data_IF_183250550998
#
_entry.id   IF_183250550998
#
_cell.length_a   1.000
_cell.length_b   1.000
_cell.length_c   1.000
_cell.angle_alpha   90.00
_cell.angle_beta   90.00
_cell.angle_gamma   90.00
#
_symmetry.space_group_name_H-M   'P 1'
#
loop_
_entity.id
_entity.type
_entity.pdbx_description
1 polymer ?
#
# COMPACT_ATOMS: atom_id res chain seq x y z
N UNK A 1 8.42 -60.64 -27.52
CA UNK A 1 9.01 -59.51 -26.90
C UNK A 1 8.43 -58.60 -27.58
N UNK A 2 7.19 -57.84 -27.34
CA UNK A 2 6.33 -56.88 -27.50
C UNK A 2 6.77 -55.57 -26.79
N UNK A 3 6.84 -54.55 -27.43
CA UNK A 3 7.02 -52.94 -26.70
C UNK A 3 5.66 -52.80 -26.82
N UNK A 4 5.50 -52.43 -25.33
CA UNK A 4 4.38 -51.61 -24.99
C UNK A 4 4.74 -50.15 -25.37
N UNK A 5 4.15 -49.77 -25.88
CA UNK A 5 4.36 -48.01 -27.12
C UNK A 5 2.99 -47.53 -25.44
N UNK A 6 3.63 -46.78 -24.91
CA UNK A 6 3.05 -45.29 -23.75
C UNK A 6 2.84 -44.72 -24.72
N UNK A 7 1.79 -44.50 -24.82
CA UNK A 7 0.76 -42.87 -25.49
C UNK A 7 1.17 -41.63 -25.04
N UNK A 8 2.23 -40.81 -25.55
CA UNK A 8 2.42 -39.52 -25.18
C UNK A 8 1.39 -38.41 -25.34
N UNK A 9 0.73 -38.57 -24.19
CA UNK A 9 -0.22 -37.60 -23.81
C UNK A 9 -0.02 -36.46 -24.33
N UNK A 10 0.20 -35.76 -25.47
CA UNK A 10 0.10 -34.75 -26.54
C UNK A 10 -0.90 -33.61 -25.90
N UNK A 11 -1.65 -33.94 -25.59
CA UNK A 11 -3.09 -32.94 -24.54
C UNK A 11 -2.49 -31.92 -23.32
N UNK A 12 -1.75 -32.40 -23.11
CA UNK A 12 -0.99 -31.77 -21.77
C UNK A 12 -0.23 -30.39 -22.38
N UNK A 13 0.37 -29.79 -23.31
CA UNK A 13 0.96 -28.59 -23.34
C UNK A 13 -0.22 -27.88 -24.11
N UNK A 14 -1.03 -28.23 -25.13
CA UNK A 14 -2.32 -27.66 -25.25
C UNK A 14 -3.10 -26.91 -24.22
N UNK A 15 -3.66 -27.88 -23.65
CA UNK A 15 -4.11 -27.62 -22.19
C UNK A 15 -3.54 -26.42 -21.14
N UNK A 16 -2.35 -26.13 -21.15
CA UNK A 16 -1.18 -25.68 -20.87
C UNK A 16 -1.79 -24.41 -21.43
N UNK A 17 -1.55 -24.06 -22.35
CA UNK A 17 -1.33 -22.93 -23.54
C UNK A 17 -2.66 -22.27 -23.81
N UNK A 18 -3.85 -23.21 -23.73
CA UNK A 18 -5.59 -22.64 -23.67
C UNK A 18 -5.71 -22.16 -21.98
N UNK A 19 -5.13 -22.77 -21.04
CA UNK A 19 -5.38 -22.20 -19.94
C UNK A 19 -4.53 -20.80 -19.41
N UNK A 20 -3.67 -20.59 -20.20
CA UNK A 20 -2.65 -19.60 -20.40
C UNK A 20 -2.94 -18.32 -20.91
N UNK A 21 -4.16 -18.38 -22.05
CA UNK A 21 -4.61 -17.71 -22.66
C UNK A 21 -6.41 -17.01 -22.74
N UNK A 22 -6.56 -17.04 -21.05
CA UNK A 22 -7.63 -16.88 -20.73
C UNK A 22 -8.28 -15.24 -20.31
N UNK A 23 -7.70 -14.42 -20.97
CA UNK A 23 -7.12 -12.76 -20.88
C UNK A 23 -7.20 -11.94 -19.62
N UNK A 24 -7.64 -10.82 -19.90
CA UNK A 24 -7.12 -10.07 -18.69
C UNK A 24 -8.89 -9.79 -18.08
N UNK A 25 -9.44 -10.87 -18.16
CA UNK A 25 -10.66 -10.97 -17.43
C UNK A 25 -10.48 -11.74 -15.41
N UNK A 26 -9.98 -12.50 -15.18
CA UNK A 26 -9.55 -12.87 -14.13
C UNK A 26 -8.41 -11.71 -13.37
N UNK A 27 -7.84 -11.02 -14.42
CA UNK A 27 -6.76 -10.10 -13.53
C UNK A 27 -7.36 -8.61 -13.14
N UNK A 28 -8.81 -8.64 -13.86
CA UNK A 28 -9.58 -7.45 -13.48
C UNK A 28 -10.03 -7.64 -12.29
N UNK A 29 -10.62 -8.88 -11.96
CA UNK A 29 -10.98 -9.44 -10.92
C UNK A 29 -10.08 -9.02 -9.69
N UNK A 30 -9.05 -9.62 -9.70
CA UNK A 30 -7.77 -9.56 -8.95
C UNK A 30 -7.29 -7.91 -8.83
N UNK A 31 -7.86 -6.84 -9.43
CA UNK A 31 -7.26 -5.78 -9.63
C UNK A 31 -8.59 -4.93 -8.19
N UNK A 32 -9.74 -5.65 -8.79
CA UNK A 32 -10.60 -4.92 -7.97
C UNK A 32 -10.83 -6.07 -6.27
N UNK A 33 -10.35 -6.86 -5.82
CA UNK A 33 -9.54 -7.18 -5.18
C UNK A 33 -8.79 -6.18 -3.97
N UNK A 34 -7.78 -6.15 -4.78
CA UNK A 34 -6.74 -5.34 -4.34
C UNK A 34 -7.28 -3.40 -4.48
N UNK A 35 -7.92 -3.41 -5.05
CA UNK A 35 -8.92 -1.61 -4.84
C UNK A 35 -9.76 -2.39 -3.69
N UNK A 36 -10.45 -3.23 -3.19
CA UNK A 36 -11.07 -3.12 -1.91
C UNK A 36 -9.85 -3.30 -0.64
N UNK A 37 -8.96 -4.07 -1.30
CA UNK A 37 -7.72 -3.64 -0.10
C UNK A 37 -7.14 -2.60 0.58
N UNK A 38 -7.04 -1.81 -0.70
CA UNK A 38 -6.25 -0.52 -0.51
C UNK A 38 -7.58 0.22 0.11
N UNK A 39 -8.83 0.25 -0.61
CA UNK A 39 -10.16 1.28 -0.14
C UNK A 39 -10.25 0.72 1.55
N UNK A 40 -10.01 -0.22 2.11
CA UNK A 40 -9.90 -0.24 3.39
C UNK A 40 -9.20 -0.07 4.30
N UNK A 41 -7.41 -0.37 3.89
CA UNK A 41 -6.67 0.10 4.31
C UNK A 41 -6.08 2.00 4.45
N UNK A 42 -6.63 2.65 3.85
CA UNK A 42 -6.49 4.08 3.36
C UNK A 42 -7.56 4.70 4.24
N UNK A 43 -9.04 4.63 4.05
CA UNK A 43 -10.26 5.14 3.90
C UNK A 43 -10.44 6.00 5.42
N UNK A 44 -9.79 5.01 6.00
CA UNK A 44 -10.18 5.56 7.70
C UNK A 44 -9.79 6.94 8.24
N UNK A 45 -8.70 7.55 7.07
CA UNK A 45 -8.00 8.73 7.34
C UNK A 45 -9.14 9.82 6.68
N UNK A 46 -10.03 9.30 6.04
CA UNK A 46 -10.82 10.16 5.53
C UNK A 46 -12.50 10.31 6.45
N UNK A 47 -12.18 9.91 7.23
CA UNK A 47 -13.48 9.81 8.79
C UNK A 47 -13.12 9.63 9.68
N UNK A 48 -11.37 9.67 9.97
CA UNK A 48 -11.17 9.86 10.96
C UNK A 48 -11.47 10.28 12.39
N UNK A 49 -11.75 11.90 12.36
CA UNK A 49 -12.43 12.82 13.44
C UNK A 49 -13.65 11.92 13.60
N UNK A 50 -14.67 12.04 13.00
CA UNK A 50 -16.40 11.62 12.88
C UNK A 50 -16.13 10.14 13.67
N UNK A 51 -14.93 8.90 13.40
CA UNK A 51 -14.91 8.16 13.86
C UNK A 51 -15.08 8.21 15.76
N UNK A 52 -13.81 9.40 15.99
CA UNK A 52 -13.14 9.67 17.07
C UNK A 52 -14.44 10.07 17.95
N UNK A 53 -14.91 10.84 17.56
CA UNK A 53 -16.45 11.49 17.96
C UNK A 53 -17.88 10.46 18.54
N UNK A 54 -17.99 9.62 17.32
CA UNK A 54 -18.42 8.43 17.58
C UNK A 54 -18.53 7.03 18.92
N UNK A 55 -17.26 7.49 18.50
CA UNK A 55 -16.46 6.19 19.83
C UNK A 55 -16.13 7.22 21.31
N UNK A 56 -16.56 8.34 21.14
CA UNK A 56 -15.96 8.66 22.46
C UNK A 56 -14.69 8.96 22.88
N UNK A 57 -13.91 9.02 21.75
CA UNK A 57 -12.41 9.00 22.12
C UNK A 57 -11.10 9.92 21.29
N UNK A 58 -10.36 10.39 21.65
CA UNK A 58 -9.70 11.33 20.93
C UNK A 58 -9.49 10.68 19.88
N UNK A 59 -8.81 11.13 18.77
CA UNK A 59 -8.64 11.70 17.53
C UNK A 59 -7.48 10.73 17.11
N UNK A 60 -6.38 11.42 18.13
CA UNK A 60 -4.71 10.01 18.35
C UNK A 60 -5.47 8.59 18.66
N UNK A 61 -6.20 8.45 19.58
CA UNK A 61 -6.66 7.22 20.02
C UNK A 61 -7.62 6.28 18.78
N UNK A 62 -8.32 6.99 17.90
CA UNK A 62 -9.08 6.33 16.87
C UNK A 62 -7.73 6.32 15.52
N UNK A 63 -7.02 7.15 15.80
CA UNK A 63 -6.01 6.57 14.62
C UNK A 63 -5.12 5.34 15.10
N UNK A 64 -5.23 4.92 16.15
CA UNK A 64 -4.68 3.41 16.29
C UNK A 64 -4.88 2.32 15.81
N UNK A 65 -6.29 2.70 15.04
CA UNK A 65 -7.30 1.42 14.24
C UNK A 65 -6.64 1.20 13.01
N UNK A 66 -6.06 2.24 12.45
CA UNK A 66 -4.69 2.17 11.25
C UNK A 66 -3.78 2.08 11.69
N UNK A 67 -2.97 2.24 12.76
CA UNK A 67 -1.29 1.58 13.51
C UNK A 67 -1.57 0.42 13.47
N UNK A 68 -2.60 -0.17 13.70
CA UNK A 68 -2.71 -1.53 14.33
C UNK A 68 -2.75 -2.29 12.98
N UNK A 69 -3.86 -1.87 12.01
CA UNK A 69 -3.93 -2.45 10.80
C UNK A 69 -2.45 -2.52 10.35
N UNK A 70 -1.41 -1.38 10.16
CA UNK A 70 -0.31 -1.53 9.35
C UNK A 70 0.34 -2.26 10.03
N UNK A 71 0.62 -2.30 11.52
CA UNK A 71 2.22 -3.20 12.29
C UNK A 71 1.43 -4.62 12.17
N UNK A 72 0.11 -4.84 12.31
CA UNK A 72 -0.47 -6.44 11.92
C UNK A 72 -0.06 -6.40 10.18
N UNK A 73 -0.13 -5.89 9.57
CA UNK A 73 0.02 -6.64 8.59
C UNK A 73 1.26 -6.56 8.22
N UNK A 74 2.41 -6.03 8.55
CA UNK A 74 4.43 -6.38 8.77
C UNK A 74 4.48 -7.32 8.75
N UNK A 75 3.47 -7.65 10.11
CA UNK A 75 3.87 -8.88 10.46
C UNK A 75 3.94 -10.00 10.09
N UNK A 76 2.10 -10.05 9.69
CA UNK A 76 1.36 -10.74 9.63
C UNK A 76 1.62 -11.54 8.09
N UNK A 77 2.20 -10.55 6.97
CA UNK A 77 2.44 -10.74 5.57
C UNK A 77 3.39 -11.89 5.29
N UNK A 78 4.86 -11.65 6.02
CA UNK A 78 5.28 -13.05 6.18
C UNK A 78 5.08 -13.87 6.46
N UNK A 79 4.00 -14.39 7.60
CA UNK A 79 3.41 -15.14 8.45
C UNK A 79 2.63 -15.86 7.37
N UNK A 80 1.81 -15.40 7.21
CA UNK A 80 0.51 -15.99 6.49
C UNK A 80 0.92 -16.66 4.77
N UNK A 81 1.86 -15.53 4.58
CA UNK A 81 2.50 -16.32 2.96
C UNK A 81 3.74 -17.74 3.81
N UNK A 82 4.28 -18.32 4.74
CA UNK A 82 4.40 -19.32 4.77
C UNK A 82 3.15 -20.40 5.47
N UNK A 83 2.45 -19.97 6.01
CA UNK A 83 1.47 -21.01 6.92
C UNK A 83 0.71 -21.26 5.75
N UNK A 84 0.39 -20.15 4.80
CA UNK A 84 -0.80 -20.56 3.70
C UNK A 84 -0.10 -21.12 2.39
N UNK A 85 1.32 -21.39 2.49
CA UNK A 85 1.77 -21.44 1.07
C UNK A 85 1.48 -22.93 0.56
N UNK A 86 1.10 -23.75 0.76
CA UNK A 86 0.28 -24.99 0.30
C UNK A 86 -0.90 -24.43 -0.08
N UNK A 87 -1.87 -23.95 0.73
CA UNK A 87 -3.08 -23.47 0.29
C UNK A 87 -3.37 -23.37 -1.37
N UNK A 88 -4.48 -24.10 -2.26
CA UNK A 88 -4.50 -23.50 -3.47
C UNK A 88 -5.17 -22.22 -3.53
N UNK A 89 -4.26 -21.99 -4.70
CA UNK A 89 -4.43 -20.42 -4.66
C UNK A 89 -6.19 -19.21 -5.01
N UNK A 90 -7.12 -20.22 -5.46
CA UNK A 90 -8.31 -19.64 -4.67
C UNK A 90 -9.32 -20.11 -3.90
N UNK A 91 -9.24 -20.75 -3.21
CA UNK A 91 -9.74 -20.84 -1.65
C UNK A 91 -8.69 -20.09 -1.23
N UNK A 92 -7.79 -19.86 -0.91
CA UNK A 92 -6.95 -18.96 -0.45
C UNK A 92 -7.20 -17.46 -0.64
N UNK A 93 -7.24 -17.16 -1.91
CA UNK A 93 -7.97 -15.90 -2.38
C UNK A 93 -9.56 -15.14 -1.92
N UNK A 94 -10.25 -15.93 -2.07
CA UNK A 94 -11.61 -16.12 -1.50
C UNK A 94 -11.79 -16.17 0.25
N UNK A 95 -10.50 -16.60 0.60
CA UNK A 95 -11.20 -17.09 2.51
C UNK A 95 -10.51 -15.53 2.28
N UNK A 96 -9.11 -15.11 2.00
CA UNK A 96 -8.84 -13.56 2.44
C UNK A 96 -9.35 -12.75 2.34
N UNK A 97 -10.57 -12.66 1.11
CA UNK A 97 -11.81 -11.95 0.58
C UNK A 97 -12.69 -11.98 1.98
N UNK A 98 -13.51 -13.35 2.30
CA UNK A 98 -14.46 -13.21 3.48
C UNK A 98 -13.57 -12.63 4.72
N UNK A 99 -12.44 -12.95 4.76
CA UNK A 99 -11.94 -12.24 6.26
C UNK A 99 -12.30 -11.05 6.67
N UNK A 100 -11.38 -10.24 5.39
CA UNK A 100 -11.66 -9.03 4.87
C UNK A 100 -13.40 -8.35 5.00
N UNK A 101 -14.28 -8.84 4.27
CA UNK A 101 -15.80 -8.82 4.40
C UNK A 101 -16.00 -9.10 6.14
N UNK A 102 -15.70 -10.00 6.91
CA UNK A 102 -16.49 -10.34 8.18
C UNK A 102 -15.83 -8.57 9.13
N UNK A 103 -14.34 -8.92 8.84
CA UNK A 103 -13.86 -7.80 9.45
C UNK A 103 -14.53 -6.22 9.46
N UNK A 104 -14.41 -5.90 7.79
CA UNK A 104 -15.25 -4.67 8.26
C UNK A 104 -16.53 -4.94 8.55
N UNK A 105 -17.31 -5.79 7.82
CA UNK A 105 -18.29 -5.88 8.99
C UNK A 105 -18.58 -5.31 10.24
N UNK A 106 -17.75 -6.34 10.93
CA UNK A 106 -17.20 -5.56 12.70
C UNK A 106 -16.56 -4.84 13.23
N UNK A 107 -16.08 -3.90 11.73
CA UNK A 107 -15.53 -2.58 12.61
C UNK A 107 -16.63 -1.63 11.99
N UNK A 108 -17.66 -2.00 10.93
CA UNK A 108 -19.23 -1.32 10.92
C UNK A 108 -20.20 -1.19 11.86
N UNK A 109 -19.92 -2.56 12.73
CA UNK A 109 -20.83 -2.33 13.85
C UNK A 109 -20.23 -2.23 15.29
N UNK A 110 -18.50 -1.82 15.45
CA UNK A 110 -17.93 -1.40 16.47
C UNK A 110 -18.30 -0.46 17.47
N UNK A 111 -18.94 -0.69 18.84
CA UNK A 111 -19.64 0.16 19.43
C UNK A 111 -18.51 0.94 20.46
N UNK A 112 -17.03 -0.02 20.42
CA UNK A 112 -16.25 0.69 21.14
C UNK A 112 -14.69 0.35 20.49
N UNK A 113 -13.32 1.08 20.68
CA UNK A 113 -12.33 0.76 20.36
C UNK A 113 -11.49 -0.30 20.60
N UNK A 114 -11.73 -0.96 21.12
CA UNK A 114 -11.11 -2.38 21.38
C UNK A 114 -11.41 -3.01 20.26
N UNK A 115 -12.75 -3.14 19.98
CA UNK A 115 -13.79 -4.20 19.12
C UNK A 115 -13.40 -3.52 18.09
N UNK A 116 -13.28 -2.31 17.80
CA UNK A 116 -12.49 -1.91 16.10
C UNK A 116 -11.42 -2.02 16.02
N UNK A 117 -10.37 -1.91 17.45
CA UNK A 117 -8.89 -2.31 17.09
C UNK A 117 -8.70 -4.18 16.85
N UNK A 118 -9.45 -4.94 17.33
CA UNK A 118 -9.63 -6.11 17.01
C UNK A 118 -9.89 -6.46 15.60
N UNK A 119 -11.13 -6.21 14.82
CA UNK A 119 -11.44 -6.49 13.47
C UNK A 119 -10.57 -5.68 12.59
N UNK A 120 -9.67 -4.26 13.24
CA UNK A 120 -8.47 -4.17 12.34
C UNK A 120 -7.11 -5.23 11.61
N UNK A 121 -7.20 -5.63 12.92
CA UNK A 121 -6.16 -7.01 13.16
C UNK A 121 -6.70 -7.74 12.34
N UNK A 122 -8.01 -8.45 12.35
CA UNK A 122 -8.67 -9.43 11.19
C UNK A 122 -8.24 -9.16 9.93
N UNK A 123 -8.66 -7.43 9.36
CA UNK A 123 -9.00 -7.25 8.32
C UNK A 123 -6.95 -7.65 7.89
N UNK A 124 -6.06 -6.77 8.71
CA UNK A 124 -4.78 -6.81 7.69
C UNK A 124 -4.66 -8.24 7.86
N UNK A 125 -4.80 -9.57 8.79
CA UNK A 125 -4.65 -10.69 7.99
C UNK A 125 -5.48 -11.30 6.80
N UNK A 126 -6.63 -10.53 6.65
CA UNK A 126 -6.77 -10.85 5.21
C UNK A 126 -6.11 -9.96 4.21
N UNK A 127 -6.12 -8.77 4.03
CA UNK A 127 -5.23 -8.17 3.62
C UNK A 127 -3.56 -8.37 3.27
N UNK A 128 -3.21 -9.12 4.20
CA UNK A 128 -2.07 -9.63 4.07
C UNK A 128 -1.63 -10.78 3.40
N UNK A 129 -2.94 -12.04 3.58
CA UNK A 129 -3.18 -12.99 2.61
C UNK A 129 -3.56 -12.61 0.75
N UNK A 130 -4.46 -11.75 0.71
CA UNK A 130 -4.76 -11.36 -0.35
C UNK A 130 -3.92 -10.48 -2.07
N UNK A 131 -3.11 -9.69 -1.27
CA UNK A 131 -2.62 -8.85 -2.01
C UNK A 131 -0.85 -9.28 -2.76
N UNK A 132 -0.55 -9.83 -2.13
CA UNK A 132 0.45 -10.55 -2.57
C UNK A 132 0.33 -11.87 -3.35
N UNK A 133 -0.74 -12.78 -3.13
CA UNK A 133 -1.16 -13.80 -3.75
C UNK A 133 -2.07 -13.25 -4.91
N UNK A 134 -2.15 -12.17 -4.93
CA UNK A 134 -3.28 -11.66 -6.24
C UNK A 134 -2.36 -11.75 -7.40
N UNK A 135 -1.11 -10.95 -7.12
CA UNK A 135 0.01 -10.17 -7.85
C UNK A 135 0.45 -11.91 -7.97
N UNK A 136 1.02 -12.92 -7.55
CA UNK A 136 1.66 -14.04 -7.90
C UNK A 136 0.60 -14.60 -8.73
N UNK A 137 -1.02 -14.91 -9.12
CA UNK A 137 -1.48 -15.60 -9.37
C UNK A 137 -2.08 -14.46 -10.67
N UNK A 138 -1.88 -13.57 -11.08
CA UNK A 138 -2.29 -12.79 -11.74
C UNK A 138 -1.10 -13.20 -12.70
N UNK A 139 0.48 -12.68 -12.69
CA UNK A 139 1.18 -13.26 -13.61
C UNK A 139 1.00 -14.60 -14.07
N UNK A 140 0.87 -15.75 -12.84
CA UNK A 140 0.43 -16.86 -13.65
C UNK A 140 -0.41 -17.27 -14.36
N UNK A 141 -1.22 -16.59 -14.84
CA UNK A 141 -2.71 -16.91 -15.99
C UNK A 141 -2.36 -16.11 -17.01
N UNK A 142 -1.06 -15.49 -17.29
CA UNK A 142 -1.07 -15.06 -18.19
C UNK A 142 0.44 -15.35 -19.27
N UNK A 143 0.38 -15.26 -20.57
CA UNK A 143 2.07 -15.96 -21.31
C UNK A 143 3.12 -14.95 -20.11
N UNK A 144 4.02 -15.18 -20.42
CA UNK A 144 5.34 -14.65 -19.93
C UNK A 144 5.60 -13.17 -20.41
N UNK A 145 5.07 -12.71 -21.85
CA UNK A 145 5.50 -11.64 -22.14
C UNK A 145 4.14 -10.72 -21.59
N UNK A 146 3.25 -10.73 -20.67
CA UNK A 146 2.25 -10.04 -20.57
C UNK A 146 2.38 -10.01 -19.05
N UNK A 147 3.07 -11.02 -18.17
CA UNK A 147 2.91 -10.65 -16.81
C UNK A 147 3.33 -9.27 -16.57
N UNK A 148 4.46 -9.14 -16.54
CA UNK A 148 4.43 -7.32 -16.02
C UNK A 148 3.43 -6.71 -16.12
N UNK A 149 2.64 -6.42 -17.26
CA UNK A 149 1.22 -5.96 -17.56
C UNK A 149 0.35 -6.73 -17.03
N UNK A 150 -0.31 -7.86 -16.29
CA UNK A 150 -0.83 -8.05 -15.40
C UNK A 150 -0.42 -8.14 -13.82
N UNK A 151 0.43 -7.63 -13.50
CA UNK A 151 1.03 -7.69 -12.17
C UNK A 151 0.70 -5.98 -11.91
N UNK A 152 0.88 -5.41 -13.28
CA UNK A 152 0.82 -3.75 -13.14
C UNK A 152 -0.68 -3.36 -13.15
N UNK A 153 -1.47 -4.31 -13.76
CA UNK A 153 -3.22 -4.35 -13.60
C UNK A 153 -3.70 -4.55 -12.03
N UNK A 154 -3.34 -5.62 -11.12
CA UNK A 154 -3.13 -5.95 -9.67
C UNK A 154 -2.88 -4.69 -8.88
N UNK A 155 -1.59 -4.50 -9.07
CA UNK A 155 -1.24 -3.19 -8.63
C UNK A 155 -1.43 -1.87 -8.29
N UNK A 156 -2.60 -1.70 -9.86
CA UNK A 156 -3.20 -0.55 -10.49
C UNK A 156 -4.20 -0.19 -9.39
N UNK A 157 -5.00 -1.34 -9.06
CA UNK A 157 -5.95 -1.67 -8.09
C UNK A 157 -5.94 -1.03 -6.77
N UNK A 158 -4.63 -1.14 -6.23
CA UNK A 158 -4.04 -0.09 -4.98
C UNK A 158 -4.06 0.84 -5.12
N UNK A 159 -3.44 1.17 -6.01
CA UNK A 159 -3.13 2.53 -6.34
C UNK A 159 -4.22 3.21 -6.62
N UNK A 160 -5.32 3.15 -7.62
CA UNK A 160 -6.75 3.49 -8.17
C UNK A 160 -7.34 3.74 -6.30
N UNK A 161 -7.42 2.77 -5.51
CA UNK A 161 -7.98 2.60 -3.91
C UNK A 161 -7.56 3.78 -3.45
N UNK A 162 -5.86 4.61 -3.44
CA UNK A 162 -5.69 5.68 -3.45
C UNK A 162 -6.03 7.27 -3.74
N UNK A 163 -6.62 7.00 -5.21
CA UNK A 163 -6.94 8.10 -5.51
C UNK A 163 -8.90 8.34 -5.79
N UNK A 164 -9.42 7.14 -5.49
CA UNK A 164 -11.32 7.41 -5.82
C UNK A 164 -12.02 6.65 -4.67
N UNK A 165 -10.96 5.36 -3.85
CA UNK A 165 -11.47 4.93 -2.87
C UNK A 165 -11.41 5.74 -1.67
N UNK A 166 -9.99 6.49 -1.29
CA UNK A 166 -10.48 7.29 -0.15
C UNK A 166 -11.13 8.56 -0.46
N UNK A 167 -11.30 9.43 -1.29
CA UNK A 167 -12.24 10.55 -1.32
C UNK A 167 -13.85 9.56 -1.13
N UNK A 168 -14.12 8.86 -2.17
CA UNK A 168 -15.47 8.34 -2.25
C UNK A 168 -15.68 7.32 -1.15
N UNK A 169 -15.00 7.21 -0.16
CA UNK A 169 -15.26 6.63 1.49
C UNK A 169 -15.50 7.76 2.18
N UNK A 170 -15.09 8.72 1.95
CA UNK A 170 -14.85 9.88 2.82
C UNK A 170 -16.33 10.92 2.42
N UNK A 171 -16.73 10.89 1.05
CA UNK A 171 -17.89 11.19 0.77
C UNK A 171 -19.43 10.50 1.37
N UNK A 172 -19.02 9.24 1.08
CA UNK A 172 -20.04 8.10 1.56
C UNK A 172 -20.24 8.37 3.50
N UNK A 173 -19.07 8.68 3.84
CA UNK A 173 -19.22 9.12 5.49
C UNK A 173 -20.07 10.64 5.83
N UNK A 174 -19.78 10.99 5.06
CA UNK A 174 -20.47 12.51 5.03
C UNK A 174 -22.07 12.47 5.27
N UNK A 175 -22.68 11.28 4.10
CA UNK A 175 -23.76 10.88 3.78
C UNK A 175 -24.35 10.25 4.84
N UNK A 176 -23.40 8.86 5.32
CA UNK A 176 -23.91 7.50 5.42
C UNK A 176 -23.43 7.33 6.93
N UNK A 177 -22.48 8.09 7.24
CA UNK A 177 -21.86 8.10 8.20
C UNK A 177 -20.59 6.60 7.98
N UNK A 178 -19.52 7.08 8.65
CA UNK A 178 -18.16 5.97 8.47
C UNK A 178 -18.94 4.57 8.53
N UNK A 179 -19.47 3.80 9.54
CA UNK A 179 -20.20 2.67 9.56
C UNK A 179 -20.47 2.09 8.09
N UNK A 180 -21.67 2.83 7.34
CA UNK A 180 -21.77 2.46 6.33
C UNK A 180 -20.83 2.57 5.06
N UNK A 181 -19.34 3.45 5.33
CA UNK A 181 -18.63 3.64 4.26
C UNK A 181 -17.73 2.48 4.79
N UNK A 182 -17.22 1.70 5.77
CA UNK A 182 -16.83 0.64 6.00
C UNK A 182 -17.48 -0.75 5.58
N UNK A 183 -19.08 -0.86 5.78
CA UNK A 183 -20.39 -1.48 5.40
C UNK A 183 -19.95 -2.17 3.51
N UNK A 184 -20.12 -0.65 2.81
CA UNK A 184 -19.39 -0.80 1.54
C UNK A 184 -18.45 -1.13 1.40
N UNK A 185 -17.29 -1.34 2.11
CA UNK A 185 -15.55 -2.01 1.44
C UNK A 185 -16.22 -3.89 2.00
N UNK A 186 -16.74 -3.96 3.30
CA UNK A 186 -17.35 -5.18 3.54
C UNK A 186 -17.85 -5.63 2.03
N UNK A 187 -19.06 -5.24 1.37
CA UNK A 187 -20.19 -5.47 0.27
C UNK A 187 -19.11 -6.13 -0.70
N UNK A 188 -18.12 -4.55 -1.18
CA UNK A 188 -17.00 -4.90 -2.24
C UNK A 188 -16.39 -6.03 -2.03
N UNK A 189 -16.00 -6.35 -0.65
CA UNK A 189 -14.87 -7.83 -0.59
C UNK A 189 -16.35 -9.20 -0.89
N UNK A 190 -17.27 -8.84 -0.52
CA UNK A 190 -17.99 -10.17 -0.71
C UNK A 190 -18.09 -10.16 -2.33
N UNK A 191 -18.47 -9.46 -2.83
CA UNK A 191 -18.76 -9.11 -3.84
C UNK A 191 -17.19 -10.01 -5.27
N UNK A 192 -16.63 -9.18 -4.93
CA UNK A 192 -14.99 -9.98 -5.70
C UNK A 192 -15.16 -11.06 -4.72
N UNK A 193 -14.89 -11.44 -3.88
CA UNK A 193 -14.88 -13.31 -3.23
C UNK A 193 -15.83 -13.64 -3.91
N UNK A 194 -16.76 -13.62 -4.35
CA UNK A 194 -17.61 -14.03 -5.25
C UNK A 194 -16.92 -14.33 -6.76
N UNK A 195 -16.98 -13.15 -7.21
CA UNK A 195 -16.46 -12.77 -8.88
C UNK A 195 -14.87 -13.75 -8.71
N UNK A 196 -14.23 -14.16 -7.56
CA UNK A 196 -12.90 -14.46 -7.45
C UNK A 196 -13.77 -16.36 -7.93
N UNK A 197 -14.45 -16.48 -6.85
CA UNK A 197 -14.53 -18.20 -6.74
C UNK A 197 -15.24 -18.60 -8.18
N UNK A 198 -16.19 -17.58 -8.73
CA UNK A 198 -16.65 -18.16 -10.50
C UNK A 198 -15.42 -18.04 -11.50
N UNK A 199 -15.05 -17.19 -10.99
CA UNK A 199 -14.12 -16.93 -12.65
C UNK A 199 -12.73 -17.37 -12.86
N UNK A 200 -12.01 -17.26 -11.19
CA UNK A 200 -10.61 -17.91 -10.69
C UNK A 200 -10.33 -19.20 -11.34
N UNK A 201 -9.46 -19.89 -11.76
CA UNK A 201 -9.33 -21.42 -12.08
C UNK A 201 -8.86 -22.03 -10.72
N UNK A 202 -8.83 -23.27 -10.46
CA UNK A 202 -7.77 -23.70 -9.52
C UNK A 202 -6.39 -23.58 -9.87
N UNK A 203 -5.72 -22.95 -9.15
CA UNK A 203 -4.07 -23.33 -9.20
C UNK A 203 -3.44 -23.77 -7.77
N UNK A 204 -2.50 -25.06 -8.23
CA UNK A 204 -2.21 -25.13 -6.93
C UNK A 204 -0.96 -24.20 -5.64
N UNK A 205 -1.21 -24.28 -4.72
CA UNK A 205 -0.26 -23.88 -3.71
C UNK A 205 1.37 -23.70 -4.23
N UNK A 206 2.03 -23.48 -3.44
CA UNK A 206 4.02 -23.83 -3.54
C UNK A 206 4.20 -24.19 -2.84
N UNK A 207 5.30 -24.49 -2.72
CA UNK A 207 6.22 -25.24 -2.14
C UNK A 207 6.50 -23.92 -0.31
N UNK A 208 6.40 -24.79 0.84
CA UNK A 208 7.06 -23.90 1.92
C UNK A 208 8.39 -23.76 1.79
N UNK A 209 8.37 -22.29 1.50
CA UNK A 209 9.47 -21.63 2.31
C UNK A 209 9.68 -21.77 3.14
N UNK A 210 10.69 -22.13 4.34
CA UNK A 210 10.67 -21.66 5.64
C UNK A 210 10.83 -19.83 6.23
N UNK A 211 10.45 -19.60 6.90
CA UNK A 211 10.47 -18.06 7.79
C UNK A 211 11.85 -18.13 7.99
N UNK A 212 12.52 -18.56 8.48
CA UNK A 212 13.98 -18.32 8.71
C UNK A 212 14.76 -17.71 7.24
N UNK A 213 14.33 -18.83 6.28
CA UNK A 213 15.21 -18.29 4.77
C UNK A 213 14.97 -16.92 4.84
N UNK A 214 12.94 -16.70 4.95
CA UNK A 214 12.64 -15.61 4.35
C UNK A 214 13.30 -14.33 5.27
N UNK A 215 14.02 -14.47 6.48
CA UNK A 215 14.07 -13.52 7.27
C UNK A 215 15.89 -13.17 6.99
N UNK A 216 16.42 -14.41 6.19
CA UNK A 216 17.72 -14.52 6.49
C UNK A 216 18.33 -13.59 5.15
N UNK A 217 17.49 -13.13 4.53
CA UNK A 217 17.82 -11.93 2.95
C UNK A 217 17.91 -10.88 3.86
N UNK A 218 17.07 -10.33 4.87
CA UNK A 218 17.41 -9.02 5.42
C UNK A 218 18.35 -8.75 6.01
N UNK A 219 19.58 -9.85 6.18
CA UNK A 219 20.95 -9.73 6.86
C UNK A 219 21.93 -9.15 6.18
N UNK A 220 21.52 -9.44 4.46
CA UNK A 220 21.71 -8.57 3.21
C UNK A 220 21.90 -7.71 3.37
N UNK A 221 23.61 -6.66 3.13
CA UNK A 221 23.70 -5.04 3.56
C UNK A 221 23.61 -4.31 2.13
N UNK A 222 23.15 -4.95 1.34
CA UNK A 222 22.04 -3.72 0.03
C UNK A 222 20.67 -3.87 1.01
N UNK A 223 20.31 -5.03 1.70
CA UNK A 223 18.60 -5.00 2.17
C UNK A 223 18.47 -4.01 3.43
N UNK A 224 19.76 -3.69 3.79
CA UNK A 224 19.52 -3.38 5.06
C UNK A 224 19.96 -2.17 4.93
N UNK A 225 20.10 -1.27 3.83
CA UNK A 225 20.22 0.19 3.42
C UNK A 225 18.93 0.37 2.64
N UNK A 226 18.14 -0.28 2.25
CA UNK A 226 16.98 -0.25 1.37
C UNK A 226 15.90 -0.17 2.12
N UNK A 227 15.34 -0.95 2.86
CA UNK A 227 14.69 -1.08 4.11
C UNK A 227 13.84 0.23 4.66
N UNK A 228 15.08 0.16 5.65
CA UNK A 228 14.57 1.33 6.47
C UNK A 228 14.30 2.61 5.81
N UNK A 229 14.80 3.14 4.82
CA UNK A 229 14.67 3.99 4.05
C UNK A 229 13.07 3.68 3.64
N UNK A 230 12.66 2.74 3.15
CA UNK A 230 10.86 2.49 2.69
C UNK A 230 10.36 3.03 4.02
N UNK A 231 10.62 2.17 5.25
CA UNK A 231 10.04 2.63 6.40
C UNK A 231 10.46 4.08 6.74
N UNK A 232 11.49 4.40 6.96
CA UNK A 232 11.09 5.84 7.13
C UNK A 232 10.59 6.83 5.69
N UNK A 233 10.27 6.89 4.85
CA UNK A 233 9.71 7.59 4.03
C UNK A 233 8.19 7.46 4.11
N UNK A 234 7.88 6.02 4.33
CA UNK A 234 6.28 6.16 4.72
C UNK A 234 5.82 6.40 5.86
N UNK A 235 6.90 6.28 7.02
CA UNK A 235 6.52 7.43 8.07
C UNK A 235 6.63 8.78 7.96
N UNK A 236 7.36 8.87 7.50
CA UNK A 236 7.09 10.63 7.55
C UNK A 236 5.78 10.99 6.35
N UNK A 237 5.23 10.34 5.67
CA UNK A 237 4.39 10.39 4.61
C UNK A 237 2.74 10.37 5.31
N UNK A 238 2.30 9.44 6.25
CA UNK A 238 1.79 8.89 7.15
C UNK A 238 1.69 9.73 8.38
N UNK A 239 2.87 10.12 8.93
CA UNK A 239 2.41 10.94 9.97
C UNK A 239 1.52 12.11 10.07
N UNK A 240 1.46 12.82 8.64
CA UNK A 240 1.01 13.86 8.20
C UNK A 240 -0.62 13.42 7.41
N UNK A 241 -0.19 12.60 6.71
CA UNK A 241 -1.59 11.70 5.79
C UNK A 241 -2.83 11.12 6.93
N UNK A 242 -2.35 10.41 8.19
CA UNK A 242 -3.42 9.83 8.74
C UNK A 242 -4.26 10.51 9.72
N UNK A 243 -3.53 12.01 9.58
CA UNK A 243 -4.50 13.47 10.32
C UNK A 243 -4.67 14.17 9.35
N UNK A 244 -4.83 14.41 7.92
CA UNK A 244 -4.99 14.85 7.07
C UNK A 244 -5.99 15.97 7.28
N UNK A 245 -7.44 15.52 7.55
CA UNK A 245 -8.35 15.93 7.52
C UNK A 245 -8.54 16.90 8.52
N UNK A 246 -8.33 16.85 9.92
CA UNK A 246 -7.95 18.17 10.88
C UNK A 246 -6.73 18.82 10.63
N UNK A 247 -5.67 18.98 9.91
CA UNK A 247 -4.63 19.44 9.76
C UNK A 247 -4.80 20.10 8.46
N UNK A 248 -5.87 19.53 7.12
CA UNK A 248 -5.86 20.73 6.53
C UNK A 248 -7.20 21.35 6.77
N UNK A 249 -8.14 21.36 7.98
CA UNK A 249 -9.16 21.77 8.94
C UNK A 249 -8.46 23.02 9.07
N UNK A 250 -7.18 23.08 9.80
CA UNK A 250 -6.41 24.34 10.37
C UNK A 250 -5.58 24.90 9.62
N UNK A 251 -5.52 24.61 8.01
CA UNK A 251 -4.92 25.34 7.28
C UNK A 251 -6.03 25.78 6.11
N UNK A 252 -7.40 26.49 7.20
CA UNK A 252 -8.33 26.38 6.45
C UNK A 252 -9.15 25.99 5.22
N UNK A 253 -8.93 24.90 4.83
CA UNK A 253 -9.97 24.14 3.94
C UNK A 253 -11.21 24.08 5.10
N UNK A 254 -12.49 24.01 4.13
CA UNK A 254 -13.72 24.08 4.54
C UNK A 254 -13.60 22.58 4.50
N UNK A 255 -14.70 22.18 5.31
CA UNK A 255 -15.00 20.71 5.30
C UNK A 255 -15.50 20.05 4.25
N UNK A 256 -16.38 20.70 3.42
CA UNK A 256 -17.02 20.36 1.72
C UNK A 256 -15.49 20.57 1.05
N UNK A 257 -14.89 20.64 1.25
CA UNK A 257 -13.56 20.64 0.09
C UNK A 257 -12.47 19.52 0.76
N UNK A 258 -12.58 19.17 1.67
CA UNK A 258 -11.30 18.28 2.44
C UNK A 258 -11.49 16.49 1.32
N UNK A 259 -12.86 16.28 0.98
CA UNK A 259 -12.35 15.02 0.25
C UNK A 259 -11.73 15.67 -1.26
N UNK A 260 -11.98 16.85 -1.83
CA UNK A 260 -11.03 17.03 -3.09
C UNK A 260 -9.46 17.16 -2.61
N UNK A 261 -8.41 17.67 -1.44
CA UNK A 261 -7.86 17.89 -1.06
C UNK A 261 -7.27 15.92 -0.99
N UNK A 262 -8.32 14.92 -0.65
CA UNK A 262 -7.94 14.29 -0.31
C UNK A 262 -7.79 13.41 -1.85
N UNK A 263 -9.09 13.66 -3.32
CA UNK A 263 -8.59 13.29 -4.09
C UNK A 263 -7.12 14.00 -4.73
N UNK A 264 -6.96 15.15 -4.59
CA UNK A 264 -5.87 15.41 -5.51
C UNK A 264 -5.17 15.29 -4.93
N UNK A 265 -4.95 14.37 -3.25
CA UNK A 265 -3.17 13.56 -2.80
C UNK A 265 -3.39 12.75 -3.59
N UNK A 266 -4.44 11.66 -3.91
CA UNK A 266 -4.69 10.38 -4.62
C UNK A 266 -4.24 10.72 -5.84
N UNK A 267 -4.37 11.46 -6.05
CA UNK A 267 -4.34 11.89 -7.96
C UNK A 267 -2.40 11.79 -8.17
N UNK A 268 -2.23 12.91 -7.43
CA UNK A 268 -0.71 12.92 -6.93
C UNK A 268 -0.29 11.47 -6.87
N UNK A 269 -0.39 10.79 -5.86
CA UNK A 269 0.02 9.18 -5.66
C UNK A 269 0.20 8.72 -6.72
N UNK A 270 -0.82 8.57 -7.66
CA UNK A 270 -0.90 7.74 -8.80
C UNK A 270 0.20 8.62 -10.24
N UNK A 271 -0.02 9.65 -9.98
CA UNK A 271 1.41 10.04 -11.02
C UNK A 271 2.33 9.70 -10.69
N UNK A 272 2.84 10.32 -9.35
CA UNK A 272 4.21 10.04 -9.36
C UNK A 272 4.39 8.47 -8.60
N UNK A 273 3.33 7.70 -8.82
CA UNK A 273 4.42 6.23 -9.03
C UNK A 273 4.78 5.88 -10.26
N UNK A 274 3.44 6.15 -11.57
CA UNK A 274 3.60 6.09 -12.77
C UNK A 274 5.04 6.58 -12.99
N UNK A 275 5.29 7.93 -12.79
CA UNK A 275 6.58 8.69 -13.69
C UNK A 275 7.78 8.02 -13.07
N UNK A 276 7.73 8.14 -11.99
CA UNK A 276 8.80 7.56 -10.87
C UNK A 276 9.55 5.79 -11.51
N UNK A 277 8.29 5.35 -11.88
CA UNK A 277 8.70 3.65 -12.98
C UNK A 277 9.63 4.23 -13.95
N UNK A 278 9.32 5.32 -14.90
CA UNK A 278 10.27 5.92 -16.16
C UNK A 278 10.89 6.28 -15.83
N UNK A 279 11.29 7.31 -14.60
CA UNK A 279 12.36 8.13 -14.18
C UNK A 279 13.27 7.66 -13.87
N UNK A 280 13.14 6.29 -12.87
CA UNK A 280 13.77 5.41 -12.37
C UNK A 280 14.51 4.73 -13.40
N UNK A 281 13.96 4.23 -14.69
CA UNK A 281 14.97 3.57 -15.45
C UNK A 281 15.83 4.95 -16.35
N UNK A 282 15.39 6.07 -16.72
CA UNK A 282 16.23 7.29 -16.92
C UNK A 282 17.51 8.06 -16.26
N UNK A 283 16.92 7.82 -14.87
CA UNK A 283 17.54 9.16 -14.12
C UNK A 283 18.43 8.42 -12.88
N UNK A 284 18.12 7.18 -12.80
CA UNK A 284 18.40 6.24 -11.74
C UNK A 284 17.59 6.56 -10.27
N UNK A 285 17.99 5.62 -9.54
CA UNK A 285 17.01 5.18 -8.12
C UNK A 285 17.10 6.56 -7.15
N UNK A 286 18.35 6.41 -7.16
CA UNK A 286 18.54 7.69 -6.15
C UNK A 286 18.26 9.02 -6.27
N UNK A 287 18.49 9.46 -7.28
CA UNK A 287 17.76 10.84 -7.78
C UNK A 287 16.61 11.00 -7.93
N UNK A 288 15.44 9.84 -8.56
CA UNK A 288 14.20 9.86 -8.28
C UNK A 288 13.84 10.04 -6.65
N UNK A 289 14.36 9.37 -5.92
CA UNK A 289 14.10 9.15 -4.23
C UNK A 289 14.66 10.39 -3.73
N UNK A 290 15.60 10.93 -3.98
CA UNK A 290 16.08 12.18 -3.39
C UNK A 290 15.38 13.39 -4.03
N UNK A 291 15.05 13.21 -5.29
CA UNK A 291 14.00 14.63 -5.72
C UNK A 291 12.50 14.58 -4.37
N UNK A 292 11.96 13.19 -4.91
CA UNK A 292 10.65 12.70 -4.17
C UNK A 292 10.76 13.05 -2.76
N UNK A 293 11.61 13.13 -2.07
CA UNK A 293 11.98 13.07 -0.45
C UNK A 293 11.90 14.64 -0.26
N UNK A 294 12.60 15.61 -1.26
CA UNK A 294 12.79 17.28 -1.07
C UNK A 294 11.53 17.28 -1.33
N UNK A 295 10.52 17.04 -2.55
CA UNK A 295 9.10 17.23 -2.34
C UNK A 295 8.16 17.04 -1.73
N UNK A 296 8.38 16.11 -0.98
CA UNK A 296 7.78 15.96 0.53
C UNK A 296 8.30 16.75 1.61
N UNK A 297 9.35 17.11 2.14
CA UNK A 297 9.82 18.18 2.81
C UNK A 297 9.04 19.23 2.75
N UNK A 298 8.97 19.91 1.37
CA UNK A 298 9.12 21.10 1.12
C UNK A 298 7.51 21.02 0.66
N UNK A 299 6.40 20.37 0.93
CA UNK A 299 5.23 20.13 0.65
C UNK A 299 4.67 20.03 2.01
N UNK A 300 5.44 19.29 3.62
CA UNK A 300 4.79 19.13 4.08
C UNK A 300 5.46 20.01 5.24
N UNK A 301 5.83 20.71 4.57
CA UNK A 301 6.63 21.94 5.46
C UNK A 301 5.80 23.30 5.22
N UNK A 302 5.72 23.53 3.99
CA UNK A 302 4.44 24.75 3.68
C UNK A 302 3.10 24.69 4.31
N UNK A 303 2.84 23.08 4.23
CA UNK A 303 1.29 22.65 4.71
C UNK A 303 1.35 22.87 6.09
N UNK A 304 2.34 22.24 6.55
CA UNK A 304 2.72 22.68 8.38
C UNK A 304 2.26 24.36 8.73
N UNK A 305 3.12 25.00 7.93
CA UNK A 305 2.80 26.68 7.91
C UNK A 305 2.05 26.80 7.80
N UNK A 306 1.11 26.67 7.21
CA UNK A 306 -0.37 27.06 6.33
C UNK A 306 -1.18 26.38 7.61
N UNK A 307 -1.65 25.20 8.43
CA UNK A 307 -2.32 24.72 9.57
C UNK A 307 -1.78 25.73 11.22
N UNK A 308 -0.29 26.31 10.86
CA UNK A 308 -0.03 26.72 11.79
C UNK A 308 -0.52 28.34 12.38
N UNK A 309 -1.59 28.92 10.97
CA UNK A 309 -2.09 30.33 11.03
C UNK A 309 -0.95 30.71 9.77
N UNK A 310 -0.89 30.16 8.60
CA UNK A 310 -0.12 30.96 7.34
C UNK A 310 -1.13 31.31 6.90
N UNK A 311 -1.26 32.52 5.94
CA UNK A 311 -1.92 32.44 5.09
C UNK A 311 -1.90 32.15 3.48
N UNK A 312 -2.40 30.78 3.45
CA UNK A 312 -2.31 30.34 2.35
C UNK A 312 -3.75 30.07 1.37
N UNK A 313 -3.98 30.57 -0.01
CA UNK A 313 -4.83 30.20 -0.82
C UNK A 313 -5.10 28.89 -0.92
N UNK A 314 -6.63 28.80 -1.12
CA UNK A 314 -6.91 27.09 -0.69
C UNK A 314 -6.68 26.38 -2.46
N UNK A 315 -6.40 27.08 -3.56
CA UNK A 315 -5.73 26.33 -4.42
C UNK A 315 -4.61 26.16 -4.44
N UNK A 316 -3.53 26.84 -3.73
CA UNK A 316 -2.49 26.48 -3.09
C UNK A 316 -1.70 25.40 -2.93
N UNK A 317 -2.79 25.20 -1.44
CA UNK A 317 -2.80 24.19 -0.27
C UNK A 317 -3.22 22.88 -1.57
N UNK A 318 -4.05 22.68 -2.34
CA UNK A 318 -4.49 22.09 -3.39
C UNK A 318 -3.02 21.24 -4.30
N UNK A 319 -2.43 22.88 -4.61
CA UNK A 319 -1.62 22.09 -5.70
C UNK A 319 -0.31 21.61 -4.68
N UNK A 320 -0.20 22.04 -3.60
CA UNK A 320 0.70 21.21 -2.58
C UNK A 320 0.52 19.80 -1.91
N UNK A 321 -0.73 19.59 -1.51
CA UNK A 321 -1.70 18.19 -1.56
C UNK A 321 -1.04 17.40 -2.85
N UNK A 322 -1.44 17.79 -3.67
CA UNK A 322 -1.48 17.04 -5.22
C UNK A 322 0.67 16.15 -5.13
N UNK A 323 1.26 18.01 -5.68
CA UNK A 323 2.52 17.53 -4.88
C UNK A 323 3.05 16.33 -4.06
N UNK A 324 2.04 16.90 -2.64
CA UNK A 324 2.77 15.51 -1.78
C UNK A 324 2.14 14.23 -2.12
N UNK A 325 0.81 14.19 -2.73
CA UNK A 325 1.14 13.38 -2.56
C UNK A 325 1.71 12.21 -4.02
N UNK A 326 2.06 12.74 -4.75
CA UNK A 326 3.42 12.31 -5.85
C UNK A 326 4.41 12.23 -5.54
N UNK A 327 5.19 12.66 -3.99
CA UNK A 327 6.22 12.67 -3.76
C UNK A 327 6.53 11.82 -2.91
N UNK A 328 5.11 10.97 -2.00
CA UNK A 328 5.12 10.30 -1.57
C UNK A 328 4.94 8.65 -1.78
N UNK A 329 4.44 8.60 -2.98
CA UNK A 329 4.17 7.42 -3.64
C UNK A 329 5.38 7.30 -5.19
N UNK A 330 6.33 7.92 -5.38
CA UNK A 330 7.18 7.83 -5.90
C UNK A 330 8.11 7.28 -5.68
N UNK A 331 8.73 7.04 -4.61
CA UNK A 331 9.24 6.17 -3.77
C UNK A 331 9.58 4.44 -4.46
N UNK A 332 8.23 3.85 -3.98
CA UNK A 332 7.94 2.44 -4.58
C UNK A 332 8.18 1.90 -5.30
N UNK A 333 8.77 2.48 -6.86
CA UNK A 333 9.30 1.61 -7.79
C UNK A 333 10.68 1.65 -7.73
N UNK A 334 11.09 2.81 -7.18
CA UNK A 334 12.92 3.14 -7.21
C UNK A 334 13.46 1.72 -5.79
N UNK A 335 12.48 2.08 -4.94
CA UNK A 335 12.71 0.98 -3.68
C UNK A 335 12.79 -0.74 -4.16
N UNK A 336 11.61 -0.80 -4.83
CA UNK A 336 11.81 -2.30 -5.73
C UNK A 336 13.41 -2.82 -6.50
N UNK A 337 13.40 -1.19 -7.63
CA UNK A 337 14.83 -1.74 -8.15
C UNK A 337 15.70 -1.59 -7.59
N UNK A 338 16.31 -0.96 -6.00
CA UNK A 338 17.23 -1.12 -5.29
C UNK A 338 17.21 -2.37 -4.53
N UNK A 339 16.18 -2.88 -4.28
CA UNK A 339 16.07 -4.46 -3.52
C UNK A 339 16.24 -5.66 -4.55
N UNK A 340 15.47 -5.50 -5.68
CA UNK A 340 15.72 -6.61 -6.29
C UNK A 340 17.51 -6.43 -7.10
N UNK A 341 17.98 -5.33 -7.54
CA UNK A 341 19.77 -5.38 -7.57
C UNK A 341 20.36 -6.01 -6.15
N UNK A 342 19.48 -5.58 -4.70
CA UNK A 342 20.47 -6.21 -3.43
C UNK A 342 20.29 -7.68 -3.43
N UNK A 343 19.46 -7.95 -3.74
CA UNK A 343 19.02 -9.38 -4.06
C UNK A 343 18.10 -10.20 -5.02
N UNK A 344 18.88 -10.18 -6.45
CA UNK A 344 18.42 -10.58 -7.79
C UNK A 344 17.59 -12.04 -7.26
N UNK A 345 18.43 -12.90 -7.17
CA UNK A 345 18.08 -14.12 -6.82
C UNK A 345 16.60 -14.86 -5.83
N UNK A 346 16.70 -13.66 -4.99
CA UNK A 346 15.43 -13.22 -4.19
C UNK A 346 14.18 -12.35 -4.85
N UNK A 347 14.25 -12.05 -5.27
CA UNK A 347 13.40 -10.66 -6.23
C UNK A 347 12.08 -10.54 -5.68
N UNK A 348 11.00 -12.10 -5.40
CA UNK A 348 9.94 -11.97 -5.27
C UNK A 348 9.91 -11.34 -3.70
N UNK A 349 10.66 -12.13 -2.70
CA UNK A 349 11.36 -12.08 -1.47
C UNK A 349 11.48 -10.76 -1.22
N UNK A 350 12.41 -9.98 -1.43
CA UNK A 350 12.86 -9.03 -0.96
C UNK A 350 11.41 -7.41 -1.58
N UNK A 351 10.77 -7.67 -2.63
CA UNK A 351 9.79 -7.44 -3.17
C UNK A 351 7.81 -7.38 -1.62
N UNK A 352 8.67 -8.42 -1.38
CA UNK A 352 7.08 -8.57 0.15
C UNK A 352 7.67 -7.96 1.06
N UNK A 353 9.05 -8.21 1.13
CA UNK A 353 9.39 -7.60 2.43
C UNK A 353 9.74 -5.78 2.69
N UNK A 354 9.81 -5.60 0.94
CA UNK A 354 9.48 -4.12 1.56
C UNK A 354 8.37 -3.52 1.16
N UNK A 355 6.72 -4.47 0.94
CA UNK A 355 5.62 -4.32 1.05
C UNK A 355 5.28 -4.42 3.08
N UNK A 356 5.61 -5.30 3.90
CA UNK A 356 6.07 -5.17 5.03
C UNK A 356 6.69 -3.83 5.86
N UNK A 357 7.68 -3.23 4.68
CA UNK A 357 8.61 -2.36 5.49
C UNK A 357 7.67 -0.73 5.10
N UNK A 358 7.10 -0.96 4.21
CA UNK A 358 5.91 0.09 3.54
C UNK A 358 4.59 0.31 4.80
N UNK A 359 4.09 -1.42 5.10
CA UNK A 359 2.86 -0.90 5.74
C UNK A 359 3.66 -0.67 7.83
N UNK A 360 5.13 -1.15 8.01
CA UNK A 360 5.46 -0.89 8.70
C UNK A 360 6.07 0.51 9.30
N UNK A 361 6.26 1.31 8.18
CA UNK A 361 6.43 2.29 8.25
C UNK A 361 4.94 3.50 8.16
N UNK A 362 3.89 2.85 7.60
CA UNK A 362 2.54 3.68 7.95
C UNK A 362 1.94 3.69 9.29
N UNK A 363 2.67 2.40 10.19
CA UNK A 363 1.94 2.22 11.53
C UNK A 363 2.88 3.08 12.43
N UNK A 364 4.30 3.41 12.29
CA UNK A 364 4.86 4.13 12.65
C UNK A 364 4.43 5.78 12.45
N UNK A 365 4.24 5.49 11.37
CA UNK A 365 4.53 6.64 11.11
C UNK A 365 2.49 7.53 11.54
N UNK A 366 2.03 6.75 11.16
CA UNK A 366 0.53 7.13 12.36
C UNK A 366 0.59 7.52 13.74
N UNK A 367 1.89 6.06 14.30
CA UNK A 367 1.79 6.77 15.75
C UNK A 367 2.43 8.24 16.02
N UNK A 368 3.73 8.19 15.23
CA UNK A 368 3.92 9.70 15.76
C UNK A 368 3.23 10.92 15.52
N UNK A 369 2.27 10.59 14.36
CA UNK A 369 1.29 11.64 13.83
C UNK A 369 0.24 11.61 14.73
N UNK A 370 -0.13 10.78 15.67
CA UNK A 370 -0.94 10.60 16.98
C UNK A 370 -0.61 11.46 18.02
N UNK A 371 0.31 10.79 18.13
CA UNK A 371 1.08 11.83 19.03
C UNK A 371 1.66 13.56 18.66
N UNK A 372 1.93 13.55 17.43
CA UNK A 372 2.29 15.09 17.50
C UNK A 372 0.69 16.03 17.31
N UNK A 373 -0.49 15.02 16.83
CA UNK A 373 -1.59 16.15 16.46
C UNK A 373 -1.88 16.47 18.07
N UNK A 374 -1.70 15.81 19.32
CA UNK A 374 -1.67 16.29 20.21
C UNK A 374 -1.10 17.61 20.58
N UNK A 375 0.07 18.38 20.02
CA UNK A 375 0.08 19.63 20.31
C UNK A 375 -0.09 20.21 19.35
N UNK A 376 -1.20 20.00 18.55
CA UNK A 376 -1.52 21.18 17.76
C UNK A 376 -1.93 20.46 16.13
N UNK A 377 -2.67 20.52 15.40
CA UNK A 377 -3.02 20.09 13.87
C UNK A 377 -1.42 20.53 13.14
N UNK A 378 -1.34 21.55 13.33
CA UNK A 378 -0.27 21.88 12.31
C UNK A 378 1.30 20.77 12.35
N UNK A 379 1.38 20.29 13.78
CA UNK A 379 2.55 19.64 14.00
C UNK A 379 2.51 18.06 13.15
N UNK A 380 1.78 17.70 13.48
CA UNK A 380 1.56 16.44 12.04
C UNK A 380 2.55 16.58 10.87
N UNK A 381 1.80 17.50 10.15
CA UNK A 381 2.77 18.24 8.96
C UNK A 381 3.91 18.48 9.31
N UNK A 382 4.80 19.31 10.33
CA UNK A 382 5.65 19.66 10.55
C UNK A 382 6.69 18.60 11.27
N UNK A 383 6.46 17.38 11.74
CA UNK A 383 6.82 15.96 12.11
C UNK A 383 7.24 15.33 10.81
N UNK A 384 5.91 15.52 9.97
CA UNK A 384 6.23 14.50 8.79
C UNK A 384 7.42 15.04 7.53
N UNK A 385 7.47 16.72 7.84
CA UNK A 385 8.60 17.24 6.78
C UNK A 385 10.20 16.89 7.79
N UNK A 386 9.89 16.61 9.32
CA UNK A 386 11.50 16.60 9.58
C UNK A 386 11.46 14.73 9.18
N UNK A 387 10.48 13.96 9.22
CA UNK A 387 10.94 12.57 8.65
C UNK A 387 11.10 12.65 7.58
N UNK A 388 10.98 13.25 6.96
CA UNK A 388 11.16 13.40 5.27
C UNK A 388 12.13 14.00 4.78
N UNK A 389 12.89 14.86 6.02
CA UNK A 389 14.18 15.28 5.87
C UNK A 389 15.27 14.15 6.47
N UNK A 390 14.43 13.30 7.30
CA UNK A 390 15.55 12.35 7.78
C UNK A 390 15.81 11.19 6.53
N UNK A 391 15.16 10.88 6.00
CA UNK A 391 14.83 9.90 5.32
C UNK A 391 15.44 10.43 4.15
N UNK A 392 15.36 11.61 3.18
CA UNK A 392 16.73 12.66 2.60
C UNK A 392 18.49 12.18 3.17
N UNK A 393 18.24 12.68 3.99
CA UNK A 393 19.55 12.62 4.95
C UNK A 393 20.08 10.84 4.75
N UNK A 394 18.87 10.10 5.25
CA UNK A 394 19.58 8.88 5.57
C UNK A 394 20.21 8.24 3.71
N UNK A 395 19.14 8.60 2.93
CA UNK A 395 19.57 8.29 1.30
C UNK A 395 20.86 8.74 1.04
N UNK A 396 20.96 10.13 1.50
CA UNK A 396 22.49 10.87 0.97
C UNK A 396 23.83 9.98 1.36
N UNK A 397 23.61 9.75 2.77
CA UNK A 397 23.91 9.25 3.62
C UNK A 397 24.90 8.37 2.84
N UNK A 398 23.50 6.86 2.56
CA UNK A 398 24.10 5.64 2.32
C UNK A 398 24.25 5.46 0.30
N UNK A 399 23.94 6.59 0.05
CA UNK A 399 24.09 6.82 -1.44
C UNK A 399 25.79 6.07 -1.84
N UNK A 400 25.83 5.22 -3.26
CA UNK A 400 27.44 4.85 -3.12
C UNK A 400 27.69 6.00 -3.75
N UNK A 401 28.75 6.27 -3.16
CA UNK A 401 29.81 7.61 -3.69
C UNK A 401 29.98 7.80 -5.11
N UNK A 402 29.49 8.07 -5.83
CA UNK A 402 30.02 8.40 -7.10
C UNK A 402 31.51 8.15 -7.34
N UNK A 403 31.83 7.23 -8.29
CA UNK A 403 33.46 6.72 -8.28
C UNK A 403 33.50 8.03 -9.13
N UNK A 404 34.16 9.25 -9.16
CA UNK A 404 34.77 10.18 -10.00
C UNK A 404 35.64 9.94 -10.69
N UNK A 405 35.37 9.25 -12.35
CA UNK A 405 35.48 9.16 -13.25
C UNK A 405 37.26 8.49 -13.26
N UNK A 406 37.13 7.62 -14.13
CA UNK A 406 38.21 7.31 -14.49
C UNK A 406 37.99 7.36 -16.30
N UNK A 407 38.26 8.80 -16.39
CA UNK A 407 38.82 9.79 -17.73
C UNK A 407 40.35 9.61 -17.33
N UNK A 408 40.69 8.54 -17.91
CA UNK A 408 42.24 8.48 -18.55
C UNK A 408 42.30 7.35 -19.39
N UNK A 409 42.72 7.25 -20.90
CA UNK A 409 42.73 6.88 -21.51
C UNK A 409 42.39 6.51 -23.04
#
# INVERSE_FOLDING_TARGET
MSRLSIPSDRSAPQRRAAAQDRGLKPTLVLAMGTFAVGTDAFVVAGFLPEMADTLHVSTAAAGQSVTVFALSYAVLAPLVATVTARVPRRPLLVGALLVLCVANLGSALATSLPMLIATRVAAAAGAAAYTPNAGAVSAALVRPELRARALAVVVGGLTVATALGVPLGGVASQWLGWRAALGTVAGLCLLVAVGVRLIMPSLPGNPRTPLRTRLAVLRRPGVLTVLPLTVLGMAACYTGYAYAVPALGAAGIPPTSVSLMLFLYGVGAVVGNLLSGYTTDRWGPTRVLGTGYLGMVTCLALLGWAAGGGSVPPAVVGVLVLVWGASSWCQTPPQQHRLIEAAPQEAPLVVSLNSSGIYLGIGLGTTVGGLAITSGAAAAFAVGAAGALAALLFLLATAPARRAGSATG
#
